data_IF_060017418462
#
_entry.id   IF_060017418462
#
_cell.length_a   1.000
_cell.length_b   1.000
_cell.length_c   1.000
_cell.angle_alpha   90.00
_cell.angle_beta   90.00
_cell.angle_gamma   90.00
#
_symmetry.space_group_name_H-M   'P 1'
#
loop_
_entity.id
_entity.type
_entity.pdbx_description
1 polymer ?
#
# COMPACT_ATOMS: atom_id res chain seq x y z
N UNK A 1 33.10 -26.35 41.45
CA UNK A 1 32.18 -26.32 40.23
C UNK A 1 32.39 -24.99 40.12
N UNK A 2 33.53 -24.60 38.86
CA UNK A 2 33.35 -23.51 37.68
C UNK A 2 32.44 -23.51 36.86
N UNK A 3 31.66 -22.14 37.39
CA UNK A 3 30.36 -21.64 35.84
C UNK A 3 31.86 -21.02 34.95
N UNK A 4 31.50 -21.47 33.92
CA UNK A 4 32.25 -20.73 32.63
C UNK A 4 31.17 -19.75 32.46
N UNK A 5 30.88 -18.39 32.24
CA UNK A 5 30.20 -17.59 31.73
C UNK A 5 30.59 -17.52 30.27
N UNK A 6 30.15 -17.75 29.12
CA UNK A 6 30.19 -17.39 27.58
C UNK A 6 29.93 -16.00 27.61
N UNK A 7 30.65 -14.83 26.92
CA UNK A 7 30.91 -13.76 26.56
C UNK A 7 30.20 -14.13 25.18
N UNK A 8 29.07 -13.56 24.69
CA UNK A 8 28.56 -13.21 23.68
C UNK A 8 29.20 -11.68 22.89
N UNK A 9 30.45 -11.97 21.94
CA UNK A 9 30.79 -10.93 21.50
C UNK A 9 29.88 -10.18 20.58
N UNK A 10 29.39 -9.23 20.04
CA UNK A 10 28.40 -8.27 19.42
C UNK A 10 29.49 -7.71 19.13
N UNK A 11 30.13 -7.71 17.63
CA UNK A 11 31.22 -7.13 16.63
C UNK A 11 29.94 -6.10 16.66
N UNK A 12 29.88 -4.64 16.85
CA UNK A 12 29.74 -3.33 16.38
C UNK A 12 31.00 -3.31 15.63
N UNK A 13 30.69 -3.07 14.33
CA UNK A 13 31.62 -2.71 12.88
C UNK A 13 31.33 -1.05 12.72
N UNK A 14 31.93 -0.23 13.78
CA UNK A 14 32.40 0.92 13.02
C UNK A 14 32.99 1.07 12.30
N UNK A 15 32.69 0.68 11.47
CA UNK A 15 33.28 1.68 10.01
C UNK A 15 32.75 3.19 9.91
N UNK A 16 34.13 3.76 9.47
CA UNK A 16 33.76 5.20 9.37
C UNK A 16 33.47 5.48 7.46
N UNK A 17 32.46 5.47 7.67
CA UNK A 17 31.95 6.11 6.35
C UNK A 17 31.02 7.26 6.50
N UNK A 18 31.90 8.43 6.46
CA UNK A 18 31.89 9.57 5.63
C UNK A 18 31.98 9.98 4.93
N UNK A 19 30.64 9.60 4.03
CA UNK A 19 29.79 10.33 3.12
C UNK A 19 28.76 10.33 3.79
N UNK A 20 28.25 11.85 3.44
CA UNK A 20 27.38 12.61 3.27
C UNK A 20 26.46 12.37 2.22
N UNK A 21 25.59 10.91 2.31
CA UNK A 21 24.96 10.72 1.16
C UNK A 21 23.82 11.51 0.97
N UNK A 22 23.16 12.73 0.23
CA UNK A 22 22.06 13.37 0.39
C UNK A 22 20.68 12.44 0.26
N UNK A 23 19.97 12.75 1.55
CA UNK A 23 19.37 12.18 2.05
C UNK A 23 17.87 11.88 0.80
N UNK A 24 17.86 10.88 0.30
CA UNK A 24 17.29 10.97 -0.47
C UNK A 24 15.65 11.45 -1.03
N UNK A 25 15.29 12.16 -1.86
CA UNK A 25 14.26 13.00 -1.53
C UNK A 25 12.94 12.10 -1.20
N UNK A 26 12.34 12.60 -0.25
CA UNK A 26 10.65 12.11 0.12
C UNK A 26 10.27 11.62 -1.10
N UNK A 27 10.22 11.57 -1.87
CA UNK A 27 9.36 10.97 -3.18
C UNK A 27 9.26 9.80 -3.82
N UNK A 28 9.97 9.00 -3.22
CA UNK A 28 10.26 7.50 -3.52
C UNK A 28 9.25 6.40 -3.34
N UNK A 29 7.96 6.76 -3.31
CA UNK A 29 6.93 5.56 -2.75
C UNK A 29 6.88 5.29 -4.28
N UNK A 30 6.78 4.98 -5.40
CA UNK A 30 6.60 4.05 -6.47
C UNK A 30 7.77 3.97 -7.31
N UNK A 31 8.28 2.94 -7.40
CA UNK A 31 9.05 1.71 -8.52
C UNK A 31 9.80 3.09 -9.17
N UNK A 32 11.37 3.46 -8.90
CA UNK A 32 11.75 4.94 -9.40
C UNK A 32 13.11 4.18 -10.08
N UNK A 33 13.15 2.80 -10.16
CA UNK A 33 14.55 2.12 -11.19
C UNK A 33 14.42 3.13 -12.43
N UNK A 34 15.69 3.80 -12.70
CA UNK A 34 15.74 4.40 -13.69
C UNK A 34 15.66 5.82 -13.75
N UNK A 35 14.92 6.11 -13.28
CA UNK A 35 13.96 7.33 -13.22
C UNK A 35 15.63 8.57 -12.81
N UNK A 36 15.28 9.61 -14.09
CA UNK A 36 16.68 10.91 -14.13
C UNK A 36 18.08 10.00 -14.46
N UNK A 37 17.81 8.77 -14.48
CA UNK A 37 19.11 8.34 -14.63
C UNK A 37 19.32 7.21 -13.31
N UNK A 38 19.00 7.59 -12.13
CA UNK A 38 19.52 7.10 -11.61
C UNK A 38 19.04 5.49 -11.07
N UNK A 39 19.62 4.45 -10.34
CA UNK A 39 19.75 3.21 -10.01
C UNK A 39 19.39 3.06 -8.84
N UNK A 40 18.09 1.87 -8.53
CA UNK A 40 17.41 1.83 -7.16
C UNK A 40 18.80 1.43 -6.31
N UNK A 41 19.66 0.60 -6.80
CA UNK A 41 20.87 -0.05 -5.99
C UNK A 41 21.87 1.13 -5.55
N UNK A 42 22.18 2.49 -6.54
CA UNK A 42 22.71 3.06 -5.89
C UNK A 42 22.54 3.88 -4.84
N UNK A 43 21.79 3.33 -4.03
CA UNK A 43 21.38 3.93 -2.37
C UNK A 43 21.15 2.81 -1.82
N UNK A 44 22.06 1.60 -2.20
CA UNK A 44 21.94 0.55 -0.86
C UNK A 44 23.35 0.78 0.12
N UNK A 45 22.90 0.71 1.04
CA UNK A 45 24.27 0.33 2.14
C UNK A 45 25.13 -0.58 1.83
N UNK A 46 24.43 -1.64 0.98
CA UNK A 46 25.67 -2.95 0.92
C UNK A 46 26.32 -2.14 -0.40
N UNK A 47 26.48 -1.15 -0.84
CA UNK A 47 27.20 -0.47 -1.95
C UNK A 47 25.92 -1.97 -3.18
N UNK A 48 26.44 -0.87 -4.35
CA UNK A 48 25.90 -2.06 -5.77
C UNK A 48 27.12 -2.74 -6.05
N UNK A 49 26.10 -3.74 -5.86
CA UNK A 49 27.16 -5.18 -5.80
C UNK A 49 27.18 -5.72 -7.55
N UNK A 50 28.09 -6.05 -7.93
CA UNK A 50 28.12 -7.11 -9.49
C UNK A 50 27.16 -7.44 -9.89
N UNK A 51 26.19 -8.40 -9.04
CA UNK A 51 25.61 -9.54 -9.75
C UNK A 51 24.22 -9.14 -8.54
N UNK A 52 23.88 -9.33 -7.88
CA UNK A 52 23.03 -8.64 -6.48
C UNK A 52 22.98 -7.94 -5.35
N UNK A 53 22.31 -7.05 -5.31
CA UNK A 53 22.17 -5.91 -4.08
C UNK A 53 21.31 -6.53 -2.92
N UNK A 54 21.36 -6.59 -2.37
CA UNK A 54 20.60 -6.99 -1.38
C UNK A 54 19.55 -5.24 -0.56
N UNK A 55 18.45 -5.98 -0.14
CA UNK A 55 17.56 -4.78 0.64
C UNK A 55 17.36 -5.57 1.69
N UNK A 56 16.88 -4.96 2.86
CA UNK A 56 16.10 -5.16 4.31
C UNK A 56 15.14 -4.18 4.79
N UNK A 57 14.18 -4.54 4.68
CA UNK A 57 13.49 -3.88 5.16
C UNK A 57 12.73 -4.71 6.30
N UNK A 58 12.62 -4.05 7.64
CA UNK A 58 11.80 -4.08 9.06
C UNK A 58 10.67 -2.84 9.82
N UNK A 59 9.51 -3.26 9.43
CA UNK A 59 8.54 -2.49 9.72
C UNK A 59 8.03 -3.30 11.11
N UNK A 60 7.78 -2.80 12.56
CA UNK A 60 7.37 -2.62 13.80
C UNK A 60 6.20 -2.10 13.88
N UNK A 61 5.40 -1.95 14.54
CA UNK A 61 4.40 -1.21 15.02
C UNK A 61 3.49 -1.55 16.64
N UNK A 62 3.53 -0.63 17.17
CA UNK A 62 2.33 -0.83 18.58
C UNK A 62 1.19 0.00 18.09
N UNK A 63 -0.40 -0.01 17.82
CA UNK A 63 -1.07 0.59 17.81
C UNK A 63 -2.12 0.74 18.91
N UNK A 64 -3.11 1.86 19.46
CA UNK A 64 -4.12 1.47 20.19
C UNK A 64 -5.06 2.29 19.33
N UNK A 65 -6.29 1.76 19.15
CA UNK A 65 -7.72 1.81 18.93
C UNK A 65 -8.85 2.74 19.88
N UNK A 66 -8.98 3.78 20.24
CA UNK A 66 -10.06 4.69 21.18
C UNK A 66 -11.12 3.69 21.37
N UNK A 67 -11.70 2.80 20.19
CA UNK A 67 -12.71 2.05 20.73
C UNK A 67 -12.54 0.69 20.88
N UNK A 68 -11.38 0.43 21.57
CA UNK A 68 -10.65 -0.90 22.50
C UNK A 68 -11.95 -1.84 21.80
N UNK A 69 -11.74 -2.59 20.81
CA UNK A 69 -12.74 -3.81 20.36
C UNK A 69 -12.14 -4.70 20.97
N UNK A 70 -12.70 -5.59 21.75
CA UNK A 70 -12.48 -6.85 22.83
C UNK A 70 -11.79 -8.08 21.65
N UNK A 71 -11.79 -8.01 20.34
CA UNK A 71 -11.21 -9.28 19.30
C UNK A 71 -10.12 -8.27 19.04
N UNK A 72 -9.18 -6.98 19.29
CA UNK A 72 -8.49 -6.25 18.83
C UNK A 72 -8.47 -6.15 16.99
N UNK A 73 -9.59 -6.09 16.19
CA UNK A 73 -9.38 -5.88 15.24
C UNK A 73 -9.77 -4.54 14.44
N UNK A 74 -8.52 -4.51 13.83
CA UNK A 74 -8.54 -3.12 12.80
C UNK A 74 -9.00 -3.24 11.65
N UNK A 75 -10.48 -2.61 11.03
CA UNK A 75 -11.12 -2.70 9.63
C UNK A 75 -10.39 -1.47 9.21
N UNK A 76 -10.11 -1.87 7.82
CA UNK A 76 -10.21 -0.84 6.50
C UNK A 76 -8.57 0.01 6.71
N UNK A 77 -7.60 -1.22 7.20
CA UNK A 77 -6.10 -0.53 6.91
C UNK A 77 -5.67 -1.74 5.99
N UNK A 78 -4.58 -1.27 5.43
CA UNK A 78 -3.65 -2.23 4.64
C UNK A 78 -2.10 -2.41 5.56
N UNK A 79 -2.03 -1.18 6.37
CA UNK A 79 -0.71 -1.33 7.16
C UNK A 79 -1.36 -2.13 8.61
N UNK A 80 -2.28 -2.10 9.21
CA UNK A 80 -2.81 -2.44 10.60
C UNK A 80 -3.16 -3.80 10.44
N UNK A 81 -3.26 -4.59 10.96
CA UNK A 81 -3.71 -6.26 11.43
C UNK A 81 -4.72 -6.19 12.30
N UNK A 82 -4.21 -5.80 13.70
CA UNK A 82 -4.90 -5.73 15.01
C UNK A 82 -4.41 -4.66 15.59
N UNK A 83 -4.74 -4.00 17.13
CA UNK A 83 -4.52 -3.15 17.82
C UNK A 83 -4.54 -3.81 19.39
N UNK A 84 -3.50 -3.02 20.13
CA UNK A 84 -3.39 -2.98 21.60
C UNK A 84 -2.65 -4.06 21.45
N UNK A 85 -1.54 -4.49 20.73
CA UNK A 85 -0.35 -5.39 20.73
C UNK A 85 0.75 -4.62 19.83
N UNK A 86 1.83 -4.91 20.21
CA UNK A 86 3.19 -4.93 19.13
C UNK A 86 3.28 -5.86 18.38
N UNK A 87 3.40 -5.55 16.72
CA UNK A 87 3.46 -6.70 16.04
C UNK A 87 4.98 -6.21 15.02
N UNK A 88 4.99 -7.57 14.45
CA UNK A 88 5.54 -7.30 13.35
C UNK A 88 4.84 -7.53 12.07
N UNK A 89 4.87 -6.19 11.49
CA UNK A 89 4.18 -5.53 10.34
C UNK A 89 4.57 -6.21 8.97
N UNK A 90 5.81 -5.89 8.76
CA UNK A 90 6.29 -6.81 7.84
C UNK A 90 8.12 -6.46 8.06
N UNK A 91 8.30 -7.73 7.46
CA UNK A 91 10.17 -8.31 7.13
C UNK A 91 10.16 -8.72 5.73
N UNK A 92 10.60 -7.82 4.94
CA UNK A 92 11.37 -7.95 3.75
C UNK A 92 12.55 -8.01 3.59
N UNK A 93 12.45 -9.01 2.67
CA UNK A 93 14.13 -9.02 2.32
C UNK A 93 14.56 -9.67 0.86
N UNK A 94 15.49 -9.35 0.08
CA UNK A 94 15.80 -9.82 -0.92
C UNK A 94 16.90 -8.83 -1.86
N UNK A 95 16.37 -8.18 -2.92
CA UNK A 95 17.14 -7.28 -3.46
C UNK A 95 16.95 -7.46 -4.80
N UNK A 96 18.12 -6.85 -5.57
CA UNK A 96 18.22 -6.13 -7.09
C UNK A 96 19.08 -7.22 -7.84
N UNK A 97 18.96 -7.95 -8.79
CA UNK A 97 19.43 -8.67 -10.02
C UNK A 97 20.11 -7.51 -10.99
N UNK A 98 21.84 -7.71 -11.44
CA UNK A 98 21.85 -7.03 -12.82
C UNK A 98 22.96 -8.01 -13.15
N UNK A 99 23.08 -8.42 -14.49
CA UNK A 99 23.79 -9.61 -15.04
C UNK A 99 24.07 -8.96 -16.28
N UNK A 100 24.90 -7.82 -16.78
CA UNK A 100 25.23 -7.70 -18.48
C UNK A 100 23.77 -6.42 -18.55
N UNK A 101 22.87 -6.93 -19.05
CA UNK A 101 21.44 -6.04 -19.63
C UNK A 101 20.42 -6.81 -18.60
N UNK A 102 20.63 -8.34 -18.09
CA UNK A 102 19.11 -9.07 -17.69
C UNK A 102 19.13 -8.17 -15.96
N UNK A 103 18.08 -8.01 -15.72
CA UNK A 103 17.95 -7.09 -14.13
C UNK A 103 16.48 -8.29 -13.97
N UNK A 104 16.18 -8.34 -12.67
CA UNK A 104 15.05 -8.99 -11.90
C UNK A 104 15.30 -8.31 -10.02
N UNK A 105 14.26 -8.53 -9.96
CA UNK A 105 13.78 -8.46 -8.21
C UNK A 105 13.17 -9.60 -7.03
N UNK A 106 13.39 -9.72 -6.51
CA UNK A 106 13.06 -10.56 -5.63
C UNK A 106 12.92 -10.00 -3.70
N UNK A 107 11.86 -9.34 -3.33
CA UNK A 107 11.53 -9.20 -2.42
C UNK A 107 10.03 -10.29 -1.42
N UNK A 108 10.64 -10.78 -0.42
CA UNK A 108 9.64 -11.34 0.45
C UNK A 108 8.92 -10.95 1.38
N UNK A 109 7.97 -11.19 1.24
CA UNK A 109 7.40 -10.48 3.15
C UNK A 109 7.14 -11.31 4.01
N UNK A 110 7.01 -11.27 5.13
CA UNK A 110 6.75 -11.82 6.21
C UNK A 110 5.98 -10.80 7.17
N UNK A 111 5.17 -11.16 8.58
CA UNK A 111 4.61 -10.75 9.16
C UNK A 111 3.10 -10.59 9.01
N UNK A 112 2.02 -9.27 10.08
CA UNK A 112 0.94 -9.23 9.41
C UNK A 112 0.40 -8.91 7.91
N UNK A 113 1.20 -8.32 7.47
CA UNK A 113 0.82 -7.47 5.78
C UNK A 113 0.69 -8.51 4.90
N UNK A 114 1.69 -10.18 5.01
CA UNK A 114 1.68 -11.02 4.17
C UNK A 114 0.30 -11.60 4.26
N UNK A 115 -0.63 -11.33 5.12
CA UNK A 115 -2.11 -11.93 5.33
C UNK A 115 -3.22 -10.65 4.76
N UNK A 116 -2.77 -10.05 5.15
CA UNK A 116 -3.67 -8.29 4.90
C UNK A 116 -3.59 -7.83 4.04
N UNK A 117 -2.65 -7.90 3.22
CA UNK A 117 -2.46 -7.49 1.67
C UNK A 117 -2.87 -8.61 0.47
N UNK A 118 -2.28 -10.01 0.86
CA UNK A 118 -3.28 -11.06 -0.35
C UNK A 118 -4.09 -11.58 -0.25
N UNK A 119 -4.68 -11.76 1.48
CA UNK A 119 -5.89 -11.68 0.95
C UNK A 119 -6.91 -10.99 0.19
N UNK A 120 -6.55 -9.77 0.00
CA UNK A 120 -7.66 -8.94 -0.71
C UNK A 120 -6.94 -9.19 -2.13
N UNK A 121 -6.69 -10.41 -2.94
CA UNK A 121 -6.61 -10.90 -4.48
C UNK A 121 -7.87 -11.01 -4.42
N UNK A 122 -8.35 -10.56 -5.81
CA UNK A 122 -9.93 -10.89 -6.02
C UNK A 122 -9.84 -11.88 -6.97
N UNK A 123 -9.03 -12.41 -7.60
CA UNK A 123 -9.06 -13.40 -8.50
C UNK A 123 -10.01 -14.43 -8.07
N UNK A 124 -10.64 -14.86 -9.39
CA UNK A 124 -11.56 -16.35 -8.83
C UNK A 124 -10.87 -17.71 -8.69
N UNK A 125 -10.78 -18.20 -7.56
CA UNK A 125 -10.41 -19.64 -7.51
C UNK A 125 -10.91 -20.21 -8.61
N UNK A 126 -9.77 -21.18 -9.48
CA UNK A 126 -10.06 -21.88 -10.69
C UNK A 126 -8.90 -23.11 -10.33
N UNK A 127 -9.37 -24.14 -10.75
CA UNK A 127 -8.81 -25.15 -10.37
C UNK A 127 -8.15 -25.56 -8.59
N UNK A 128 -7.16 -26.08 -8.45
CA UNK A 128 -7.04 -26.57 -6.84
C UNK A 128 -6.18 -25.49 -6.06
N UNK A 129 -6.13 -24.50 -7.00
CA UNK A 129 -5.41 -23.17 -6.38
C UNK A 129 -5.67 -22.03 -5.84
N UNK A 130 -5.43 -21.69 -4.52
CA UNK A 130 -5.96 -20.66 -4.00
C UNK A 130 -4.53 -19.43 -3.92
N UNK A 131 -4.13 -18.56 -5.12
CA UNK A 131 -3.42 -17.95 -5.94
C UNK A 131 -2.58 -16.69 -4.03
N UNK A 132 -3.72 -16.10 -3.37
CA UNK A 132 -3.18 -15.35 -2.22
C UNK A 132 -2.29 -16.18 -1.50
N UNK A 133 -2.33 -17.38 -0.92
CA UNK A 133 -1.74 -18.68 -0.66
C UNK A 133 -0.32 -18.78 -0.92
N UNK A 134 -0.64 -19.18 -2.29
CA UNK A 134 0.74 -19.47 -2.87
C UNK A 134 1.69 -18.28 -2.68
N UNK A 135 1.05 -17.27 -3.36
CA UNK A 135 2.17 -15.78 -3.34
C UNK A 135 2.64 -14.99 -2.07
N UNK A 136 1.78 -15.58 -1.15
CA UNK A 136 1.44 -14.77 0.42
C UNK A 136 3.01 -14.17 0.71
N UNK A 137 3.63 -14.93 0.59
CA UNK A 137 5.21 -14.55 1.22
C UNK A 137 5.99 -13.72 0.15
N UNK A 138 5.28 -13.38 -0.87
CA UNK A 138 6.39 -12.70 -2.16
C UNK A 138 5.66 -11.49 -2.20
N UNK A 139 6.39 -10.43 -1.88
CA UNK A 139 6.19 -8.86 -2.47
C UNK A 139 6.25 -8.96 -3.96
N UNK A 140 7.63 -8.74 -4.35
CA UNK A 140 7.96 -8.81 -5.72
C UNK A 140 8.68 -10.58 -6.30
N UNK A 141 8.47 -10.73 -7.24
CA UNK A 141 9.25 -11.97 -8.03
C UNK A 141 9.37 -11.29 -9.49
N UNK A 142 9.88 -10.52 -9.93
CA UNK A 142 10.29 -10.45 -11.20
C UNK A 142 11.71 -10.20 -11.78
N UNK A 143 11.41 -10.77 -13.44
CA UNK A 143 12.66 -10.64 -13.94
C UNK A 143 12.23 -9.98 -15.53
N UNK A 144 13.54 -9.69 -15.99
CA UNK A 144 12.97 -8.55 -17.57
C UNK A 144 14.93 -8.47 -18.10
N UNK A 145 14.79 -7.56 -18.52
CA UNK A 145 15.97 -6.95 -19.96
C UNK A 145 16.19 -5.42 -19.98
N UNK A 146 16.79 -4.98 -19.50
CA UNK A 146 17.56 -3.23 -19.92
C UNK A 146 17.99 -3.29 -20.80
N UNK A 147 17.44 -2.20 -22.09
CA UNK A 147 17.73 -1.82 -23.34
C UNK A 147 18.72 -0.09 -22.90
N UNK A 148 19.48 -0.28 -23.63
CA UNK A 148 20.51 0.59 -23.95
C UNK A 148 20.05 1.82 -24.68
N UNK A 149 18.52 2.33 -25.08
CA UNK A 149 18.20 3.40 -25.58
C UNK A 149 17.19 4.16 -24.83
N UNK A 150 17.95 5.66 -25.49
CA UNK A 150 17.58 6.92 -24.87
C UNK A 150 18.08 7.12 -23.07
N UNK A 151 17.22 7.41 -22.18
CA UNK A 151 17.97 7.03 -21.00
C UNK A 151 17.51 5.83 -20.23
N UNK A 152 17.19 4.36 -21.07
CA UNK A 152 17.00 3.14 -20.98
C UNK A 152 15.48 2.82 -20.92
N UNK A 153 15.48 1.62 -21.69
CA UNK A 153 14.55 1.12 -21.30
C UNK A 153 14.35 -0.40 -20.66
N UNK A 154 13.26 -0.73 -20.00
CA UNK A 154 13.26 -2.21 -19.15
C UNK A 154 11.93 -2.57 -19.48
N UNK A 155 12.05 -4.09 -20.31
CA UNK A 155 10.75 -4.65 -19.86
C UNK A 155 11.15 -6.49 -18.94
N UNK A 156 9.98 -6.34 -18.24
CA UNK A 156 9.91 -6.66 -16.92
C UNK A 156 8.92 -7.81 -16.61
N UNK A 157 8.76 -8.73 -16.51
CA UNK A 157 7.68 -9.79 -16.46
C UNK A 157 7.61 -10.49 -14.83
N UNK A 158 6.45 -10.65 -14.34
CA UNK A 158 6.33 -11.09 -12.91
C UNK A 158 5.50 -10.49 -12.09
N UNK A 159 5.46 -10.93 -10.87
CA UNK A 159 4.94 -10.05 -9.65
C UNK A 159 5.68 -8.40 -9.24
N UNK A 160 4.81 -7.78 -8.92
CA UNK A 160 5.06 -6.30 -8.54
C UNK A 160 4.35 -5.99 -7.72
N UNK A 161 4.89 -4.77 -7.06
CA UNK A 161 4.15 -3.56 -6.27
C UNK A 161 3.68 -3.28 -6.88
N UNK A 162 2.19 -2.45 -6.42
CA UNK A 162 1.48 -1.22 -7.52
C UNK A 162 2.08 0.00 -8.20
N UNK A 163 1.75 0.02 -9.66
CA UNK A 163 2.15 1.70 -9.92
C UNK A 163 0.95 2.80 -9.91
N UNK A 164 0.23 2.04 -9.16
CA UNK A 164 -1.12 3.09 -8.84
C UNK A 164 -1.14 3.63 -7.60
N UNK A 165 -1.76 4.55 -7.26
CA UNK A 165 -1.36 5.19 -5.97
C UNK A 165 -0.18 5.64 -5.36
N UNK A 166 0.07 6.65 -4.61
CA UNK A 166 1.33 7.57 -4.25
C UNK A 166 1.81 6.93 -2.97
N UNK A 167 1.12 6.26 -2.31
CA UNK A 167 1.64 5.80 -1.39
C UNK A 167 2.78 4.15 -1.57
N UNK A 168 3.73 4.23 -1.13
CA UNK A 168 4.17 2.76 -1.14
C UNK A 168 4.24 1.49 -0.52
N UNK A 169 3.94 0.43 -0.91
CA UNK A 169 3.95 -0.52 0.22
C UNK A 169 4.93 -0.51 0.82
N UNK A 170 5.86 -0.18 0.92
CA UNK A 170 7.13 -0.31 1.81
C UNK A 170 6.68 1.12 2.86
N UNK A 171 6.42 0.83 3.61
CA UNK A 171 6.39 2.02 4.95
C UNK A 171 7.07 2.87 5.40
N UNK A 172 8.63 2.26 4.67
CA UNK A 172 9.67 3.25 5.16
C UNK A 172 9.83 4.36 4.38
N UNK A 173 9.04 4.28 3.29
CA UNK A 173 8.74 5.13 2.28
C UNK A 173 7.92 6.26 2.44
N UNK A 174 7.36 6.24 2.99
CA UNK A 174 5.68 6.64 3.22
C UNK A 174 5.74 8.21 4.48
N UNK A 175 5.01 9.22 4.25
CA UNK A 175 5.16 10.27 5.12
C UNK A 175 3.96 9.99 6.32
N UNK A 176 3.54 8.81 6.30
CA UNK A 176 2.24 8.14 6.92
C UNK A 176 2.30 7.15 7.60
N UNK A 177 1.73 6.54 8.32
CA UNK A 177 1.88 4.76 8.81
C UNK A 177 0.53 4.34 8.25
N UNK A 178 -0.53 5.06 9.09
CA UNK A 178 -2.08 4.69 8.13
C UNK A 178 -2.11 5.58 7.21
N UNK A 179 -2.61 5.10 6.62
CA UNK A 179 -2.52 5.15 4.95
C UNK A 179 -4.20 6.15 4.46
N UNK A 180 -4.40 7.17 4.14
CA UNK A 180 -5.51 7.67 4.15
C UNK A 180 -6.54 6.71 3.27
N UNK A 181 -7.63 7.06 3.33
CA UNK A 181 -8.76 5.97 1.97
C UNK A 181 -7.92 6.43 1.14
N UNK A 182 -8.08 6.85 0.52
CA UNK A 182 -7.69 7.06 -1.13
C UNK A 182 -6.33 5.98 -1.21
N UNK A 183 -5.35 6.26 -0.52
CA UNK A 183 -4.23 5.11 -0.71
C UNK A 183 -4.86 3.27 -0.30
N UNK A 184 -5.55 3.37 0.50
CA UNK A 184 -5.93 2.45 1.48
C UNK A 184 -6.99 1.61 0.39
N UNK A 185 -7.56 2.41 -0.45
CA UNK A 185 -8.53 1.92 -1.53
C UNK A 185 -7.80 1.67 -3.19
N UNK A 186 -6.75 1.87 -3.27
CA UNK A 186 -5.76 1.64 -4.60
C UNK A 186 -5.50 0.36 -4.35
N UNK A 187 -4.77 -0.21 -5.63
CA UNK A 187 -4.18 -1.95 -5.43
C UNK A 187 -2.56 -1.71 -4.74
N UNK A 188 -2.28 -2.40 -4.11
CA UNK A 188 -0.53 -2.73 -4.10
C UNK A 188 -0.27 -3.91 -4.60
N UNK A 189 -0.69 -4.38 -5.62
CA UNK A 189 0.37 -5.22 -6.51
C UNK A 189 -0.21 -5.74 -7.94
N UNK A 190 0.57 -6.36 -8.33
CA UNK A 190 0.09 -6.91 -9.79
C UNK A 190 0.87 -7.98 -10.39
N UNK A 191 0.59 -8.30 -10.86
CA UNK A 191 0.94 -9.77 -11.60
C UNK A 191 1.24 -9.35 -13.69
N UNK A 192 2.12 -9.66 -14.06
CA UNK A 192 1.95 -9.15 -15.07
C UNK A 192 3.32 -8.86 -16.09
N UNK A 193 2.83 -7.72 -17.10
CA UNK A 193 4.13 -7.40 -17.72
C UNK A 193 4.60 -5.88 -17.61
N UNK A 194 5.21 -5.46 -17.47
CA UNK A 194 5.28 -3.94 -17.69
C UNK A 194 6.87 -3.46 -18.60
N UNK A 195 6.62 -2.35 -18.96
CA UNK A 195 7.55 -1.76 -20.00
C UNK A 195 7.71 -0.15 -19.28
N UNK A 196 8.95 -0.20 -19.06
CA UNK A 196 9.53 1.10 -18.41
C UNK A 196 10.17 2.13 -19.49
N UNK A 197 10.01 3.19 -19.88
CA UNK A 197 10.91 4.36 -21.00
C UNK A 197 11.38 5.41 -20.08
N UNK A 198 12.18 5.62 -20.24
CA UNK A 198 12.98 6.94 -19.98
C UNK A 198 13.22 7.70 -21.10
N UNK A 199 12.12 8.26 -21.91
CA UNK A 199 12.61 8.93 -22.78
C UNK A 199 13.97 10.19 -22.87
N UNK A 200 14.21 10.51 -21.50
CA UNK A 200 14.83 11.41 -20.70
C UNK A 200 14.91 11.33 -19.31
N UNK A 201 15.96 12.34 -18.92
CA UNK A 201 16.01 12.02 -17.12
C UNK A 201 14.67 12.82 -16.41
N UNK A 202 13.80 13.49 -17.14
CA UNK A 202 12.44 13.89 -16.22
C UNK A 202 11.45 13.23 -16.79
N UNK A 203 11.07 12.13 -17.40
CA UNK A 203 10.06 11.71 -17.79
C UNK A 203 10.33 9.78 -17.71
N UNK A 204 9.13 9.32 -17.10
CA UNK A 204 9.34 7.89 -17.16
C UNK A 204 7.90 7.33 -17.81
N UNK A 205 7.60 6.96 -18.66
CA UNK A 205 6.13 6.30 -19.46
C UNK A 205 6.41 4.84 -19.03
N UNK A 206 5.16 4.00 -18.50
CA UNK A 206 5.44 2.60 -17.75
C UNK A 206 3.81 2.14 -18.45
N UNK A 207 3.83 1.43 -19.46
CA UNK A 207 2.70 1.27 -19.88
C UNK A 207 3.00 -0.65 -19.29
N UNK A 208 1.83 -1.38 -18.80
CA UNK A 208 1.51 -2.35 -18.44
C UNK A 208 0.15 -3.42 -19.24
N UNK A 209 0.34 -4.36 -19.10
CA UNK A 209 -0.25 -5.68 -19.03
C UNK A 209 -0.45 -6.88 -18.27
N UNK A 210 -1.62 -6.95 -17.81
CA UNK A 210 -2.02 -7.43 -15.85
C UNK A 210 -3.12 -8.35 -15.93
N UNK A 211 -2.63 -9.68 -15.22
CA UNK A 211 -3.65 -10.20 -14.90
C UNK A 211 -5.28 -9.72 -14.53
N UNK A 212 -5.30 -8.52 -13.62
CA UNK A 212 -6.54 -7.59 -13.43
C UNK A 212 -6.05 -6.74 -11.76
N UNK A 213 -7.25 -6.30 -11.60
CA UNK A 213 -7.13 -4.87 -10.46
C UNK A 213 -6.52 -6.07 -8.95
N UNK A 214 -5.75 -5.53 -8.35
CA UNK A 214 -5.37 -6.02 -7.55
C UNK A 214 -5.43 -8.03 -7.78
N UNK A 215 -5.21 -8.46 -8.19
CA UNK A 215 -4.78 -9.88 -8.40
C UNK A 215 -3.78 -10.77 -9.17
N UNK A 216 -3.64 -12.01 -8.46
CA UNK A 216 -2.42 -12.79 -9.00
C UNK A 216 -3.04 -13.66 -10.39
N UNK A 217 -4.49 -13.99 -10.35
CA UNK A 217 -4.97 -14.55 -11.15
C UNK A 217 -5.98 -13.57 -12.25
N UNK A 218 -6.02 -13.93 -13.19
CA UNK A 218 -7.11 -13.47 -14.29
C UNK A 218 -8.44 -13.73 -13.81
N UNK A 219 -9.60 -12.94 -13.90
CA UNK A 219 -11.07 -12.67 -13.53
C UNK A 219 -11.52 -13.00 -14.86
N UNK A 220 -11.32 -12.78 -16.00
CA UNK A 220 -12.02 -12.86 -17.28
C UNK A 220 -10.65 -13.13 -18.45
N UNK A 221 -11.35 -13.61 -19.68
CA UNK A 221 -10.63 -13.93 -20.42
C UNK A 221 -9.41 -12.88 -21.17
N UNK A 222 -10.09 -11.23 -21.31
CA UNK A 222 -9.16 -10.28 -21.53
C UNK A 222 -8.24 -9.81 -20.30
N UNK A 223 -7.23 -9.87 -20.01
CA UNK A 223 -6.14 -9.10 -19.16
C UNK A 223 -6.58 -8.05 -18.74
N UNK A 224 -5.99 -7.04 -18.17
CA UNK A 224 -6.16 -5.78 -17.47
C UNK A 224 -4.79 -4.76 -18.33
N UNK A 225 -5.17 -3.60 -18.76
CA UNK A 225 -4.41 -2.29 -19.36
C UNK A 225 -4.00 -1.49 -18.54
N UNK A 226 -2.72 -1.25 -18.91
CA UNK A 226 -2.95 0.49 -17.75
C UNK A 226 -1.63 1.02 -18.14
N UNK A 227 -1.13 1.69 -17.35
CA UNK A 227 0.02 2.84 -17.21
C UNK A 227 0.30 3.61 -16.54
N UNK A 228 1.63 4.12 -16.25
CA UNK A 228 1.73 5.44 -15.31
C UNK A 228 2.63 6.35 -16.22
N UNK A 229 2.48 7.54 -15.93
CA UNK A 229 3.28 8.46 -16.75
C UNK A 229 3.90 9.20 -15.26
N UNK A 230 5.20 9.65 -15.59
CA UNK A 230 6.25 10.19 -14.44
C UNK A 230 6.85 11.72 -14.89
N UNK A 231 6.72 12.28 -14.09
CA UNK A 231 7.56 13.92 -14.64
C UNK A 231 8.05 14.31 -13.44
N UNK A 232 9.61 14.46 -13.43
CA UNK A 232 10.27 15.08 -12.49
C UNK A 232 10.89 16.39 -12.93
N UNK A 233 10.74 17.66 -12.03
CA UNK A 233 11.67 18.71 -12.13
C UNK A 233 13.00 18.40 -12.63
N UNK A 234 14.17 19.19 -13.03
CA UNK A 234 15.85 19.12 -13.15
C UNK A 234 15.84 19.57 -11.57
N UNK A 235 15.69 20.05 -11.01
CA UNK A 235 15.92 20.46 -9.36
C UNK A 235 15.07 19.36 -8.37
N UNK A 236 14.26 18.24 -9.00
CA UNK A 236 13.50 17.48 -7.55
C UNK A 236 12.47 17.92 -7.04
N UNK A 237 12.03 19.35 -7.31
CA UNK A 237 11.32 20.72 -6.64
C UNK A 237 9.41 19.97 -6.91
N UNK A 238 9.11 19.20 -7.73
CA UNK A 238 8.06 19.34 -8.56
C UNK A 238 8.29 17.43 -9.10
N UNK A 239 6.89 16.85 -8.91
CA UNK A 239 6.93 15.40 -9.20
C UNK A 239 5.48 15.43 -9.80
N UNK A 240 5.28 14.50 -10.85
CA UNK A 240 3.65 14.89 -11.32
C UNK A 240 3.24 13.56 -11.66
N UNK A 241 2.33 12.63 -11.34
CA UNK A 241 2.37 11.18 -11.69
C UNK A 241 0.85 11.26 -12.07
N UNK A 242 0.33 10.29 -12.72
CA UNK A 242 -0.97 9.90 -13.16
C UNK A 242 -0.55 8.35 -14.10
N UNK A 243 -1.97 7.81 -13.24
CA UNK A 243 -2.01 6.47 -13.41
C UNK A 243 -3.17 5.92 -14.17
N UNK A 244 -3.30 4.93 -14.85
CA UNK A 244 -4.63 4.58 -15.56
C UNK A 244 -4.56 3.03 -15.47
N UNK A 245 -5.65 2.61 -15.75
CA UNK A 245 -5.89 1.42 -15.26
C UNK A 245 -7.37 0.77 -16.28
N UNK A 246 -7.36 -0.10 -17.13
CA UNK A 246 -8.81 -0.30 -17.92
C UNK A 246 -8.92 -1.86 -17.68
N UNK A 247 -9.74 -2.67 -17.05
CA UNK A 247 -10.13 -3.92 -17.48
C UNK A 247 -11.09 -4.50 -17.05
N UNK A 248 -11.31 -6.19 -16.88
CA UNK A 248 -12.95 -6.52 -16.79
C UNK A 248 -12.52 -7.37 -15.05
N UNK A 249 -12.69 -6.89 -14.06
CA UNK A 249 -12.43 -7.36 -12.75
C UNK A 249 -13.42 -7.96 -12.25
N UNK A 250 -14.76 -8.17 -12.62
CA UNK A 250 -16.09 -8.86 -12.11
C UNK A 250 -15.79 -10.43 -12.66
N UNK A 251 -15.10 -11.07 -11.64
CA UNK A 251 -15.52 -12.68 -12.22
C UNK A 251 -16.76 -13.44 -12.78
N UNK A 252 -16.69 -13.81 -13.88
CA UNK A 252 -17.37 -13.96 -14.26
C UNK A 252 -18.62 -13.10 -15.31
N UNK A 253 -18.32 -12.06 -15.03
CA UNK A 253 -19.10 -10.80 -15.58
C UNK A 253 -18.18 -9.91 -16.67
N UNK A 254 -17.43 -10.59 -17.60
CA UNK A 254 -16.67 -9.83 -18.66
C UNK A 254 -17.43 -8.99 -19.29
N UNK A 255 -18.67 -8.60 -18.76
CA UNK A 255 -19.24 -7.34 -19.82
C UNK A 255 -19.22 -5.85 -19.20
N UNK A 256 -18.65 -6.21 -17.59
CA UNK A 256 -18.47 -4.89 -16.32
C UNK A 256 -16.65 -4.80 -17.04
N UNK A 257 -16.83 -3.41 -16.94
CA UNK A 257 -15.64 -2.95 -17.45
C UNK A 257 -15.16 -2.18 -16.51
N UNK A 258 -14.08 -1.92 -15.71
CA UNK A 258 -13.37 -0.76 -14.61
C UNK A 258 -12.54 -0.20 -15.86
N UNK A 259 -12.95 1.45 -15.20
CA UNK A 259 -11.83 2.25 -15.58
C UNK A 259 -11.52 3.02 -14.21
N UNK A 260 -9.94 2.82 -13.85
CA UNK A 260 -9.36 4.11 -12.97
C UNK A 260 -8.14 4.80 -13.40
N UNK A 261 -8.49 5.96 -12.60
CA UNK A 261 -7.43 6.62 -12.95
C UNK A 261 -6.65 7.58 -11.29
N UNK A 262 -5.85 7.31 -11.02
CA UNK A 262 -5.09 7.99 -9.81
C UNK A 262 -3.82 8.93 -10.33
N UNK A 263 -4.15 10.29 -9.54
CA UNK A 263 -3.25 11.21 -9.96
C UNK A 263 -2.35 12.22 -9.27
N UNK A 264 -1.34 12.50 -8.93
CA UNK A 264 -0.63 13.21 -8.08
C UNK A 264 0.38 14.08 -8.62
N UNK A 265 0.77 14.84 -7.44
CA UNK A 265 1.46 15.93 -7.12
C UNK A 265 2.13 16.12 -6.42
N UNK A 266 3.57 16.28 -6.32
CA UNK A 266 4.47 16.66 -5.48
C UNK A 266 5.10 17.99 -5.31
N UNK A 267 5.15 18.71 -4.35
CA UNK A 267 5.86 19.91 -4.56
C UNK A 267 6.88 20.12 -3.20
N UNK A 268 7.86 20.31 -3.36
CA UNK A 268 9.06 20.69 -2.53
C UNK A 268 8.95 22.27 -2.97
N UNK A 269 8.27 22.87 -1.81
CA UNK A 269 8.47 24.48 -1.81
C UNK A 269 9.60 25.26 -1.10
N UNK A 270 10.14 24.35 -0.21
CA UNK A 270 11.05 24.67 0.96
C UNK A 270 12.61 24.15 0.48
N UNK A 271 13.52 24.12 0.54
CA UNK A 271 14.75 23.37 0.32
C UNK A 271 16.40 23.90 0.72
N UNK A 272 16.61 24.46 2.34
CA UNK A 272 17.35 24.91 2.93
C UNK A 272 18.30 23.40 3.85
N UNK A 273 18.70 22.88 3.11
CA UNK A 273 19.64 21.61 4.07
C UNK A 273 20.47 22.50 4.88
N UNK A 274 21.43 23.25 5.09
CA UNK A 274 22.28 23.59 5.87
C UNK A 274 21.73 24.64 6.89
N UNK A 275 20.20 24.95 7.02
CA UNK A 275 19.68 25.72 8.16
C UNK A 275 19.36 24.89 9.46
N UNK A 276 19.83 25.60 10.66
CA UNK A 276 19.55 24.64 11.70
C UNK A 276 18.13 24.92 12.21
N UNK A 277 16.89 25.34 11.57
CA UNK A 277 15.76 24.91 11.56
C UNK A 277 15.08 24.66 11.06
N UNK A 278 14.01 24.67 10.26
CA UNK A 278 13.26 24.27 9.06
C UNK A 278 14.32 23.54 8.23
N UNK A 279 14.45 22.81 7.40
CA UNK A 279 15.59 22.16 6.37
C UNK A 279 15.02 21.71 4.80
N UNK A 280 13.43 21.35 5.39
CA UNK A 280 12.62 20.97 4.09
C UNK A 280 11.61 21.20 4.16
N UNK A 281 10.55 21.48 3.59
CA UNK A 281 9.06 21.46 3.31
C UNK A 281 8.34 21.16 2.03
N UNK A 282 7.61 20.00 2.03
CA UNK A 282 7.10 19.39 0.54
C UNK A 282 5.54 19.11 0.99
N UNK A 283 4.34 19.31 0.03
CA UNK A 283 3.44 18.90 -0.35
C UNK A 283 3.34 18.06 -1.23
N UNK A 284 2.27 17.18 -0.75
CA UNK A 284 1.76 16.06 -2.30
C UNK A 284 0.02 16.78 -2.15
N UNK A 285 -0.41 16.17 -3.05
CA UNK A 285 -1.83 16.15 -3.16
C UNK A 285 -2.21 15.07 -4.30
N UNK A 286 -3.30 14.13 -3.98
CA UNK A 286 -3.71 13.13 -4.93
C UNK A 286 -5.28 13.56 -5.15
N UNK A 287 -5.82 13.26 -6.47
CA UNK A 287 -6.95 12.90 -6.75
C UNK A 287 -7.05 11.63 -7.51
N UNK A 288 -8.26 10.76 -6.78
CA UNK A 288 -8.39 9.34 -7.57
C UNK A 288 -10.09 9.41 -8.19
N UNK A 289 -9.86 8.80 -8.99
CA UNK A 289 -11.52 8.52 -9.50
C UNK A 289 -11.68 7.33 -10.55
N UNK A 290 -12.73 6.62 -10.37
CA UNK A 290 -12.68 5.38 -11.01
C UNK A 290 -14.55 5.25 -11.32
N UNK A 291 -15.02 4.15 -12.45
CA UNK A 291 -16.13 3.59 -12.31
C UNK A 291 -15.74 2.45 -12.56
N UNK A 292 -16.61 1.36 -12.65
CA UNK A 292 -17.35 0.14 -13.55
C UNK A 292 -19.00 0.47 -14.34
N UNK A 293 -18.79 0.36 -15.83
CA UNK A 293 -19.81 -0.01 -16.09
C UNK A 293 -20.25 -1.44 -17.17
N UNK A 294 -21.64 -1.37 -17.49
CA UNK A 294 -22.08 -2.68 -17.94
C UNK A 294 -22.33 -3.94 -16.81
N UNK A 295 -22.62 -4.91 -17.39
CA UNK A 295 -22.80 -6.07 -16.76
C UNK A 295 -23.82 -5.86 -15.52
N UNK A 296 -25.03 -4.89 -15.35
CA UNK A 296 -25.53 -4.69 -14.23
C UNK A 296 -25.39 -3.28 -13.74
N UNK A 297 -24.26 -2.30 -14.04
CA UNK A 297 -24.21 -1.37 -13.24
C UNK A 297 -24.00 0.01 -14.03
N UNK A 298 -23.80 0.95 -13.72
CA UNK A 298 -23.98 2.41 -14.62
C UNK A 298 -22.70 3.25 -14.38
N UNK A 299 -21.62 2.91 -14.25
CA UNK A 299 -20.54 4.00 -13.81
C UNK A 299 -21.08 5.04 -12.57
N UNK A 300 -20.72 6.39 -13.55
CA UNK A 300 -21.31 7.76 -12.55
C UNK A 300 -22.86 7.81 -12.58
N UNK A 301 -23.29 7.45 -13.50
CA UNK A 301 -24.84 7.76 -13.71
C UNK A 301 -25.63 6.39 -12.88
N UNK A 302 -26.68 6.72 -12.38
CA UNK A 302 -27.70 5.92 -11.32
C UNK A 302 -29.07 5.56 -12.57
N UNK A 303 -29.19 4.36 -12.98
CA UNK A 303 -29.95 3.99 -13.94
C UNK A 303 -31.33 2.92 -13.22
N UNK A 304 -31.27 3.23 -11.67
CA UNK A 304 -31.86 2.75 -11.25
C UNK A 304 -31.76 0.99 -10.53
N UNK A 305 -32.82 0.52 -9.68
CA UNK A 305 -32.57 -0.78 -8.96
C UNK A 305 -31.60 -1.72 -9.83
N UNK A 306 -31.73 -2.10 -11.00
CA UNK A 306 -31.17 -2.76 -11.81
C UNK A 306 -29.84 -2.58 -13.17
N UNK A 307 -29.58 -0.91 -12.54
CA UNK A 307 -28.32 -0.55 -13.08
C UNK A 307 -27.61 0.53 -12.52
N UNK A 308 -27.45 -0.05 -10.91
CA UNK A 308 -27.25 1.26 -9.97
C UNK A 308 -25.98 2.18 -10.43
N UNK A 309 -25.72 3.27 -9.83
CA UNK A 309 -24.11 3.84 -9.91
C UNK A 309 -22.96 3.09 -8.94
N UNK A 310 -21.79 3.35 -10.18
CA UNK A 310 -20.48 2.46 -9.67
C UNK A 310 -19.79 3.13 -9.73
N UNK A 311 -19.00 3.93 -9.42
CA UNK A 311 -17.87 4.63 -8.90
C UNK A 311 -17.18 5.00 -7.63
N UNK A 312 -16.02 5.36 -7.83
CA UNK A 312 -15.25 5.76 -6.62
C UNK A 312 -14.73 7.02 -7.35
N UNK A 313 -14.43 8.21 -6.30
CA UNK A 313 -13.91 9.53 -6.14
C UNK A 313 -13.09 9.56 -4.75
N UNK A 314 -12.26 10.05 -5.14
CA UNK A 314 -11.26 10.69 -3.69
C UNK A 314 -10.30 11.16 -3.66
N UNK A 315 -9.90 12.29 -2.24
CA UNK A 315 -8.55 13.02 -2.65
C UNK A 315 -7.86 12.92 -1.30
N UNK A 316 -6.67 12.81 -1.57
CA UNK A 316 -6.05 13.01 0.01
C UNK A 316 -4.66 14.12 -0.12
N UNK A 317 -4.66 14.45 1.00
CA UNK A 317 -3.40 15.88 0.79
C UNK A 317 -2.09 15.91 2.13
N UNK A 318 -1.14 15.91 1.94
CA UNK A 318 -0.18 16.04 2.88
C UNK A 318 0.53 16.74 2.98
N UNK A 319 1.20 17.74 4.02
CA UNK A 319 1.79 18.46 4.11
C UNK A 319 3.25 17.83 5.34
N UNK A 320 4.41 18.14 4.82
CA UNK A 320 5.31 17.57 5.62
C UNK A 320 6.80 18.58 5.77
N UNK A 321 7.37 18.85 6.77
CA UNK A 321 8.36 19.27 7.53
C UNK A 321 9.30 18.72 7.87
N UNK A 322 10.64 19.22 7.44
CA UNK A 322 11.78 18.30 8.16
C UNK A 322 12.88 19.65 9.09
N UNK A 323 13.13 18.99 9.83
CA UNK A 323 14.09 19.97 10.67
C UNK A 323 14.97 19.32 11.41
N UNK A 324 15.93 19.95 12.28
CA UNK A 324 17.21 19.14 12.93
C UNK A 324 18.13 18.66 11.74
N UNK A 325 18.42 19.31 10.94
CA UNK A 325 18.98 18.85 9.50
C UNK A 325 18.52 16.88 9.05
N UNK A 326 17.22 17.17 8.89
CA UNK A 326 16.53 16.50 8.66
C UNK A 326 16.07 15.00 9.25
N UNK A 327 16.92 14.97 10.21
CA UNK A 327 16.55 14.08 11.87
C UNK A 327 15.03 14.16 12.30
N UNK A 328 14.38 15.40 11.87
CA UNK A 328 13.00 15.44 12.55
C UNK A 328 12.02 15.35 11.43
N UNK A 329 10.88 15.07 11.55
CA UNK A 329 9.61 15.61 10.12
C UNK A 329 8.45 15.66 10.98
N UNK A 330 7.43 15.99 10.62
CA UNK A 330 6.57 16.89 11.06
C UNK A 330 5.51 16.47 9.98
N UNK A 331 4.65 15.73 9.79
CA UNK A 331 3.71 15.45 8.88
C UNK A 331 2.28 15.58 9.57
N UNK A 332 0.93 16.49 8.39
CA UNK A 332 -0.16 16.54 8.52
C UNK A 332 -0.63 16.40 7.64
N UNK A 333 -2.04 15.70 7.54
CA UNK A 333 -2.40 15.53 5.89
C UNK A 333 -4.17 14.66 6.17
N UNK A 334 -4.35 14.20 5.48
CA UNK A 334 -5.78 13.61 5.23
C UNK A 334 -6.42 13.32 4.04
N UNK A 335 -7.46 12.89 4.02
CA UNK A 335 -8.32 12.42 2.62
C UNK A 335 -9.92 12.37 2.86
N UNK A 336 -10.61 12.05 2.13
CA UNK A 336 -11.92 11.58 1.39
C UNK A 336 -12.36 11.01 0.71
N UNK A 337 -13.30 9.88 0.44
CA UNK A 337 -13.57 9.16 -0.44
C UNK A 337 -15.22 9.45 -0.20
N UNK A 338 -15.77 8.76 -1.29
CA UNK A 338 -17.04 8.36 -2.09
C UNK A 338 -16.84 7.44 -2.96
N UNK A 339 -17.34 5.90 -2.38
CA UNK A 339 -17.48 4.63 -3.00
C UNK A 339 -18.86 4.00 -2.72
N UNK A 340 -20.00 4.71 -3.60
CA UNK A 340 -20.85 3.72 -3.40
C UNK A 340 -21.03 2.47 -4.12
N UNK A 341 -21.30 1.73 -3.33
CA UNK A 341 -21.80 0.09 -3.31
C UNK A 341 -20.24 -0.24 -3.12
N UNK A 342 -19.59 -1.28 -4.73
CA UNK A 342 -18.52 -2.17 -3.88
C UNK A 342 -17.32 -1.95 -5.28
N UNK A 343 -17.25 -0.71 -5.97
CA UNK A 343 -16.24 -0.23 -6.75
C UNK A 343 -14.94 -0.83 -6.34
N UNK A 344 -15.12 -0.13 -4.96
CA UNK A 344 -12.80 -0.74 -3.85
C UNK A 344 -14.23 -1.01 -2.38
N UNK A 345 -13.58 -2.06 -1.82
CA UNK A 345 -14.12 -2.62 -1.03
C UNK A 345 -12.84 -2.77 0.01
N UNK A 346 -12.40 -2.23 1.35
CA UNK A 346 -11.37 -2.86 2.49
C UNK A 346 -12.58 -3.35 3.31
N UNK A 347 -12.92 -5.34 3.54
CA UNK A 347 -13.38 -5.53 4.69
C UNK A 347 -12.85 -5.62 5.90
N UNK A 348 -13.77 -5.56 7.25
CA UNK A 348 -13.36 -6.23 8.43
C UNK A 348 -12.26 -7.08 8.08
N UNK A 349 -11.01 -6.90 8.85
CA UNK A 349 -9.70 -7.99 9.01
C UNK A 349 -9.93 -9.29 9.74
N UNK A 350 -10.81 -9.29 10.91
CA UNK A 350 -11.02 -10.54 11.93
C UNK A 350 -11.90 -11.56 10.89
N UNK A 351 -12.19 -11.97 10.22
CA UNK A 351 -12.88 -13.42 9.86
C UNK A 351 -11.90 -14.16 9.39
N UNK A 352 -11.84 -15.22 9.77
CA UNK A 352 -11.01 -16.40 9.74
C UNK A 352 -11.37 -17.75 8.43
N UNK A 353 -12.26 -16.86 7.83
CA UNK A 353 -12.66 -17.15 6.48
C UNK A 353 -12.53 -16.58 5.37
N UNK A 354 -11.93 -17.20 3.73
CA UNK A 354 -11.98 -16.13 2.99
C UNK A 354 -13.46 -15.42 2.73
N UNK A 355 -13.23 -14.06 2.84
CA UNK A 355 -14.22 -13.23 2.72
C UNK A 355 -15.00 -13.42 1.89
N UNK A 356 -16.08 -14.19 1.32
CA UNK A 356 -16.96 -13.57 0.32
C UNK A 356 -16.80 -12.93 -1.14
N UNK A 357 -16.05 -13.37 -2.34
CA UNK A 357 -16.18 -12.63 -2.66
C UNK A 357 -16.91 -11.65 -3.20
N UNK A 358 -16.63 -10.60 -2.99
CA UNK A 358 -18.08 -9.84 -3.55
C UNK A 358 -18.88 -9.88 -4.84
N UNK A 359 -18.19 -10.95 -5.47
CA UNK A 359 -19.22 -11.04 -6.97
C UNK A 359 -19.31 -12.73 -6.68
N UNK A 360 -19.01 -13.42 -5.33
CA UNK A 360 -19.66 -15.00 -5.40
C UNK A 360 -20.66 -14.46 -4.05
N UNK A 361 -22.13 -14.44 -4.15
CA UNK A 361 -22.55 -14.14 -2.89
C UNK A 361 -23.35 -15.01 -2.10
N UNK A 362 -22.72 -16.45 -2.48
CA UNK A 362 -23.15 -18.17 -1.94
C UNK A 362 -22.03 -18.05 -0.40
N UNK A 363 -21.46 -17.43 -0.03
CA UNK A 363 -21.04 -17.52 1.39
C UNK A 363 -21.53 -16.65 2.11
N UNK A 364 -22.10 -17.04 3.30
CA UNK A 364 -22.12 -16.82 4.32
C UNK A 364 -21.39 -15.57 4.91
N UNK A 365 -21.74 -14.19 4.97
CA UNK A 365 -20.92 -13.04 4.98
C UNK A 365 -20.97 -13.34 6.53
N UNK A 366 -19.45 -12.73 7.00
CA UNK A 366 -19.54 -11.81 8.05
C UNK A 366 -19.73 -10.43 8.09
N UNK A 367 -19.87 -9.79 9.07
CA UNK A 367 -20.43 -8.23 8.67
C UNK A 367 -19.85 -7.49 7.76
N UNK A 368 -20.57 -7.15 6.86
CA UNK A 368 -20.27 -5.94 5.58
C UNK A 368 -19.99 -4.35 6.61
N UNK A 369 -19.09 -3.90 6.22
CA UNK A 369 -19.27 -2.25 6.94
C UNK A 369 -20.06 -1.58 6.32
N UNK A 370 -20.78 -2.40 5.45
CA UNK A 370 -22.04 -1.05 4.77
C UNK A 370 -22.88 -2.41 4.20
N UNK A 371 -24.18 -1.49 3.54
CA UNK A 371 -24.98 -2.44 2.76
C UNK A 371 -24.08 -3.20 1.27
N UNK A 372 -24.11 -4.71 1.20
CA UNK A 372 -24.03 -5.00 0.47
C UNK A 372 -24.00 -4.64 -1.84
N UNK A 373 -25.24 -4.05 -1.39
CA UNK A 373 -25.88 -3.56 -2.59
C UNK A 373 -25.07 -2.75 -3.39
N UNK A 374 -25.15 -2.94 -4.70
CA UNK A 374 -23.84 -1.58 -5.59
C UNK A 374 -24.76 -0.52 -5.51
N UNK A 375 -24.17 0.65 -5.60
CA UNK A 375 -25.16 2.05 -5.68
C UNK A 375 -25.64 2.10 -3.87
N UNK A 376 -25.37 1.74 -2.86
CA UNK A 376 -25.43 1.93 -1.52
C UNK A 376 -24.20 3.25 -1.10
N UNK A 377 -24.30 4.07 -0.71
CA UNK A 377 -23.53 5.03 -0.35
C UNK A 377 -22.60 4.54 0.60
N UNK A 378 -21.44 4.97 0.48
CA UNK A 378 -20.00 5.13 1.30
C UNK A 378 -19.49 6.33 0.93
N UNK A 379 -19.49 7.38 2.12
CA UNK A 379 -18.35 7.93 2.31
C UNK A 379 -17.50 8.24 3.32
N UNK A 380 -16.30 8.64 3.10
CA UNK A 380 -15.57 8.20 4.68
C UNK A 380 -14.57 9.30 4.47
N UNK A 381 -14.03 9.95 5.45
CA UNK A 381 -12.99 10.89 5.43
C UNK A 381 -11.68 10.73 6.53
N UNK A 382 -10.66 11.29 6.48
CA UNK A 382 -9.43 11.00 7.33
C UNK A 382 -8.71 12.32 7.60
N UNK A 383 -7.83 12.13 9.17
CA UNK A 383 -6.84 12.84 9.11
C UNK A 383 -5.91 12.50 10.11
N UNK A 384 -4.64 12.52 9.76
CA UNK A 384 -3.57 12.61 10.38
C UNK A 384 -2.53 13.27 10.85
N UNK A 385 -1.72 12.86 11.71
CA UNK A 385 -0.54 13.82 11.87
C UNK A 385 0.62 12.60 13.24
N UNK A 386 1.65 13.33 12.42
CA UNK A 386 2.95 12.33 13.07
C UNK A 386 3.88 13.35 13.33
N UNK A 387 5.30 12.81 13.59
CA UNK A 387 6.35 13.44 14.07
C UNK A 387 7.21 11.74 14.45
N UNK A 388 8.41 12.59 12.91
CA UNK A 388 9.22 11.30 13.30
C UNK A 388 10.24 11.46 13.89
N UNK A 389 11.67 10.73 14.45
CA UNK A 389 12.75 10.95 14.52
C UNK A 389 13.56 10.19 13.82
N UNK A 390 14.44 10.53 13.16
CA UNK A 390 15.28 10.19 12.13
C UNK A 390 16.80 10.23 12.47
N UNK A 391 17.13 9.18 13.39
CA UNK A 391 18.45 9.08 13.81
C UNK A 391 19.44 8.97 12.83
N UNK A 392 19.67 8.34 11.64
CA UNK A 392 19.87 7.65 10.84
C UNK A 392 18.58 7.58 9.73
N UNK A 393 19.63 7.66 8.42
CA UNK A 393 18.76 7.39 7.02
C UNK A 393 17.79 5.57 7.03
N UNK A 394 18.47 5.29 8.42
CA UNK A 394 18.40 3.44 7.83
C UNK A 394 17.26 3.63 8.75
N UNK A 395 16.71 4.44 9.78
CA UNK A 395 15.59 4.28 11.03
C UNK A 395 15.29 5.46 10.79
N UNK A 396 13.91 4.69 11.13
CA UNK A 396 12.90 5.88 11.69
C UNK A 396 11.58 5.36 12.90
N UNK A 397 11.91 6.61 13.73
CA UNK A 397 11.09 6.26 15.01
C UNK A 397 9.29 7.34 14.65
N UNK A 398 8.33 6.47 14.58
CA UNK A 398 7.45 7.38 14.26
C UNK A 398 6.14 7.30 15.38
N UNK A 399 5.37 8.38 16.25
CA UNK A 399 4.73 8.52 16.57
C UNK A 399 3.15 9.00 15.81
N UNK A 400 2.50 8.85 15.24
CA UNK A 400 1.16 8.67 14.47
C UNK A 400 -0.19 9.03 15.47
N UNK A 401 -0.80 10.22 15.21
CA UNK A 401 -2.52 10.42 15.61
C UNK A 401 -3.52 10.16 14.47
N UNK A 402 -4.00 9.30 14.14
CA UNK A 402 -4.76 9.08 13.29
C UNK A 402 -6.66 9.04 13.64
N UNK A 403 -7.48 10.19 12.47
CA UNK A 403 -8.68 10.18 12.81
C UNK A 403 -9.80 9.63 11.81
N UNK A 404 -10.24 8.53 11.88
CA UNK A 404 -11.16 8.02 10.85
C UNK A 404 -12.51 8.24 11.04
N UNK A 405 -13.57 8.56 9.90
CA UNK A 405 -15.03 8.70 10.15
C UNK A 405 -15.93 7.89 8.81
N UNK A 406 -17.00 7.43 8.87
CA UNK A 406 -17.45 7.06 7.77
C UNK A 406 -19.09 7.33 7.88
N UNK A 407 -20.15 7.72 6.77
CA UNK A 407 -20.98 7.63 6.38
C UNK A 407 -21.65 6.26 7.43
N UNK A 408 -21.54 5.32 7.24
CA UNK A 408 -22.18 4.29 7.78
C UNK A 408 -21.48 3.19 9.12
N UNK A 409 -21.32 2.67 9.75
CA UNK A 409 -20.82 2.02 10.64
C UNK A 409 -20.21 0.87 10.10
N UNK A 410 -18.85 0.80 10.16
CA UNK A 410 -17.52 0.89 9.61
C UNK A 410 -16.23 0.12 10.03
N UNK A 411 -16.09 0.88 11.38
CA UNK A 411 -14.88 0.27 12.02
C UNK A 411 -15.77 -0.77 13.36
N UNK A 412 -14.39 -1.28 14.18
CA UNK A 412 -14.61 -2.44 15.31
C UNK A 412 -15.18 -1.31 16.29
N UNK A 413 -16.14 -1.67 17.13
CA UNK A 413 -16.34 -0.82 18.24
C UNK A 413 -16.00 -1.94 19.29
N UNK A 414 -16.34 -1.69 20.76
CA UNK A 414 -15.74 -2.30 21.69
C UNK A 414 -16.51 -3.74 21.66
N UNK A 415 -17.69 -4.32 21.12
CA UNK A 415 -18.00 -5.52 21.09
C UNK A 415 -17.61 -6.36 20.21
N UNK A 416 -16.54 -6.11 19.51
CA UNK A 416 -15.41 -6.87 18.62
C UNK A 416 -16.40 -7.01 17.00
N UNK A 417 -16.54 -7.52 16.46
CA UNK A 417 -16.67 -7.84 14.81
C UNK A 417 -16.56 -9.53 14.51
N UNK A 418 -15.43 -9.90 15.17
CA UNK A 418 -15.38 -11.73 15.06
C UNK A 418 -16.46 -12.55 15.59
N UNK A 419 -16.80 -12.45 16.66
CA UNK A 419 -17.60 -13.20 17.97
C UNK A 419 -17.80 -12.87 18.97
N UNK A 420 -19.01 -13.06 19.95
CA UNK A 420 -19.40 -12.52 20.86
C UNK A 420 -18.62 -12.01 22.46
N UNK A 421 -17.84 -13.53 22.06
CA UNK A 421 -16.52 -13.40 23.73
C UNK A 421 -14.88 -12.63 22.78
N UNK A 422 -14.84 -12.42 21.52
CA UNK A 422 -13.88 -11.92 20.98
C UNK A 422 -12.74 -12.91 20.95
N UNK A 423 -13.40 -14.09 21.12
CA UNK A 423 -11.81 -15.44 21.60
C UNK A 423 -11.53 -15.87 19.97
N UNK A 424 -12.90 -16.33 19.82
CA UNK A 424 -13.46 -17.69 19.29
C UNK A 424 -12.94 -16.75 17.70
N UNK A 425 -12.76 -17.58 16.06
CA UNK A 425 -12.56 -17.26 14.87
C UNK A 425 -13.60 -17.22 14.18
N UNK A 426 -14.34 -17.88 14.89
CA UNK A 426 -16.44 -17.91 14.07
C UNK A 426 -17.20 -17.37 15.31
N UNK A 427 -18.27 -16.73 14.49
CA UNK A 427 -19.68 -16.46 15.05
C UNK A 427 -20.06 -17.74 15.99
N UNK A 428 -19.50 -18.16 16.76
CA UNK A 428 -20.12 -19.28 17.56
C UNK A 428 -21.95 -18.43 18.53
N UNK A 429 -22.75 -18.41 17.48
CA UNK A 429 -24.23 -17.89 18.40
C UNK A 429 -24.97 -18.74 18.30
N UNK A 430 -24.79 -19.76 19.26
CA UNK A 430 -26.04 -20.70 19.28
C UNK A 430 -27.24 -20.07 19.14
N UNK A 431 -28.09 -18.92 19.33
CA UNK A 431 -28.98 -18.10 19.43
C UNK A 431 -29.35 -17.34 18.24
N UNK A 432 -28.12 -17.28 17.41
CA UNK A 432 -28.50 -15.93 15.90
C UNK A 432 -28.16 -14.87 16.03
N UNK A 433 -28.30 -14.58 17.54
CA UNK A 433 -28.48 -12.75 17.49
C UNK A 433 -27.54 -11.98 17.59
N UNK A 434 -26.33 -12.69 17.93
CA UNK A 434 -25.17 -11.69 17.99
C UNK A 434 -25.08 -11.13 16.36
N UNK A 435 -24.28 -9.85 16.33
CA UNK A 435 -23.98 -9.46 15.32
C UNK A 435 -22.77 -8.52 15.90
N UNK A 436 -21.62 -7.96 14.67
CA UNK A 436 -20.96 -7.27 14.91
C UNK A 436 -21.24 -5.63 15.90
N UNK A 437 -20.31 -5.63 15.99
CA UNK A 437 -20.61 -4.21 16.92
C UNK A 437 -19.49 -3.02 15.88
N UNK A 438 -20.10 -2.60 15.28
CA UNK A 438 -19.79 -1.46 14.28
C UNK A 438 -19.96 -0.04 14.38
N UNK A 439 -19.18 0.63 14.19
CA UNK A 439 -19.38 2.32 14.53
C UNK A 439 -18.67 2.89 13.55
N UNK A 440 -19.05 4.34 13.56
CA UNK A 440 -18.98 5.10 12.49
C UNK A 440 -17.51 5.89 12.09
N UNK A 441 -16.71 5.99 13.69
CA UNK A 441 -15.57 6.36 13.74
C UNK A 441 -14.52 5.96 13.88
N UNK A 442 -13.13 5.99 13.87
CA UNK A 442 -12.08 5.25 15.07
C UNK A 442 -11.26 6.77 15.18
N UNK A 443 -10.18 6.51 16.12
CA UNK A 443 -9.34 7.54 16.63
C UNK A 443 -7.71 6.13 16.73
N UNK A 444 -6.92 6.54 15.98
CA UNK A 444 -6.01 5.55 16.64
C UNK A 444 -4.35 6.36 17.37
N UNK A 445 -3.94 5.96 17.91
CA UNK A 445 -2.55 6.15 18.09
C UNK A 445 -0.97 4.98 17.83
N UNK A 446 -0.27 5.38 17.03
CA UNK A 446 0.38 4.59 16.37
C UNK A 446 1.83 4.68 16.41
N UNK A 447 2.49 4.17 16.99
CA UNK A 447 3.80 4.14 17.40
C UNK A 447 4.83 2.85 16.08
N UNK A 448 5.30 3.36 16.09
CA UNK A 448 6.28 2.71 14.60
C UNK A 448 7.33 2.65 13.93
N UNK A 449 8.12 1.63 14.61
CA UNK A 449 9.66 1.67 14.54
C UNK A 449 10.27 1.10 12.69
N UNK A 450 10.75 1.69 11.60
CA UNK A 450 10.70 1.51 10.21
C UNK A 450 12.38 1.50 10.14
N UNK A 451 12.78 0.31 9.42
CA UNK A 451 14.42 -0.36 9.74
C UNK A 451 14.73 -0.52 7.78
N UNK A 452 15.72 0.36 7.50
CA UNK A 452 15.79 0.03 5.80
C UNK A 452 17.57 0.02 5.39
N UNK A 453 17.27 -1.23 4.70
CA UNK A 453 19.07 -1.17 4.87
C UNK A 453 19.12 -1.66 2.91
#
# INVERSE_FOLDING_TARGET
>A
MKTKFYYVLIFIFVGHLAFAQEVKTPFQGIDQTWQNGADRRDSSVFNKVKYFTPSILIDLNANHSFNDPIDHTVVGSTALARTDEMQLSALHFGGDFNVDNVRGRIMTQFGTRSTVIPRNDFSPYRGQYELANVYRYLAEANAGYHFNKWNGINVDAGLFMSYIGLNSFYQAENWEYQASYTSDNTPWFFNGIRIQIFPNKNWKIEPWIINGWQSYGSFNSMPGFGGSITYMSNNSNLKLITNDYYGTDAAGIPARKRFHSDNSAIVRYYNKPNRKGVTKAAFSATVDFGSEKGGGVNGFNDGGPGNPAQYFVSWMVYNRVWFAKNKMAWTVGGGWMKNPGRYLVLYPTGQASPLPNPYNPTTTAGAFPFDTAVGTQFEAWDCSTNIDFMPSQYITFRIEAVHRESSVPYFAGHGGVTSPDGLTTTAVDPNGTWRPDLVKAETKLIFAVLFRL
#
